data_IF_667229140271
#
_entry.id   IF_667229140271
#
_cell.length_a   1.000
_cell.length_b   1.000
_cell.length_c   1.000
_cell.angle_alpha   90.00
_cell.angle_beta   90.00
_cell.angle_gamma   90.00
#
_symmetry.space_group_name_H-M   'P 1'
#
loop_
_entity.id
_entity.type
_entity.pdbx_description
1 polymer ?
#
# COMPACT_ATOMS: atom_id res chain seq x y z
N UNK A 1 -35.09 3.11 -72.03
CA UNK A 1 -35.70 3.27 -70.10
C UNK A 1 -34.66 4.48 -69.95
N UNK A 2 -35.08 6.04 -69.80
CA UNK A 2 -35.73 6.55 -69.13
C UNK A 2 -35.02 6.30 -67.65
N UNK A 3 -34.00 7.34 -67.07
CA UNK A 3 -34.78 8.65 -66.87
C UNK A 3 -35.26 8.81 -65.13
N UNK A 4 -34.77 9.87 -64.47
CA UNK A 4 -35.40 10.53 -63.62
C UNK A 4 -35.02 10.83 -61.89
N UNK A 5 -34.47 11.48 -61.27
CA UNK A 5 -34.24 12.39 -60.12
C UNK A 5 -34.05 11.76 -58.47
N UNK A 6 -32.67 12.61 -58.40
CA UNK A 6 -32.59 12.91 -56.32
C UNK A 6 -33.71 13.84 -56.70
N UNK A 7 -34.12 14.68 -55.29
CA UNK A 7 -33.55 14.81 -53.68
C UNK A 7 -34.29 15.00 -53.24
N UNK A 8 -33.62 15.56 -51.86
CA UNK A 8 -34.68 16.69 -50.65
C UNK A 8 -35.35 16.33 -49.65
N UNK A 9 -35.56 15.79 -48.75
CA UNK A 9 -36.28 16.98 -47.08
C UNK A 9 -35.90 16.71 -45.82
N UNK A 10 -34.94 17.37 -45.15
CA UNK A 10 -34.81 19.30 -44.93
C UNK A 10 -36.19 19.00 -43.64
N UNK A 11 -36.10 19.61 -42.78
CA UNK A 11 -36.71 20.37 -41.90
C UNK A 11 -36.89 19.89 -40.96
N UNK A 12 -36.54 20.57 -39.39
CA UNK A 12 -36.29 21.55 -38.43
C UNK A 12 -36.89 21.60 -37.39
N UNK A 13 -36.53 22.80 -36.42
CA UNK A 13 -37.57 22.95 -35.22
C UNK A 13 -37.25 22.49 -33.76
N UNK A 14 -36.44 23.09 -33.13
CA UNK A 14 -36.58 24.28 -32.17
C UNK A 14 -37.82 23.80 -31.30
N UNK A 15 -37.51 24.39 -29.86
CA UNK A 15 -36.53 25.06 -28.89
C UNK A 15 -37.69 24.73 -27.93
N UNK A 16 -37.01 24.91 -26.69
CA UNK A 16 -37.51 25.39 -25.14
C UNK A 16 -38.39 24.30 -24.75
N UNK A 17 -37.60 23.86 -23.08
CA UNK A 17 -38.14 23.86 -21.80
C UNK A 17 -37.21 23.20 -20.90
N UNK A 18 -36.21 24.16 -20.64
CA UNK A 18 -36.34 24.88 -19.38
C UNK A 18 -37.50 24.33 -18.31
N UNK A 19 -36.42 23.94 -17.45
CA UNK A 19 -37.63 23.17 -16.24
C UNK A 19 -36.30 23.92 -15.35
N UNK A 20 -36.40 24.72 -14.52
CA UNK A 20 -35.90 25.12 -13.30
C UNK A 20 -37.35 25.09 -12.46
N UNK A 21 -36.78 24.64 -11.35
CA UNK A 21 -38.19 24.62 -10.03
C UNK A 21 -37.21 25.30 -9.30
N UNK A 22 -37.13 26.13 -8.71
CA UNK A 22 -37.97 27.42 -8.24
C UNK A 22 -38.22 26.85 -6.79
N UNK A 23 -37.50 27.60 -6.06
CA UNK A 23 -37.95 27.93 -4.19
C UNK A 23 -38.82 26.88 -3.06
N UNK A 24 -38.03 27.19 -2.40
CA UNK A 24 -38.55 26.80 -0.95
C UNK A 24 -37.40 27.09 0.08
N UNK A 25 -37.92 28.65 -0.27
CA UNK A 25 -37.44 29.93 0.97
C UNK A 25 -39.05 29.77 2.03
N UNK A 26 -38.83 29.43 2.81
CA UNK A 26 -40.08 30.70 3.55
C UNK A 26 -38.79 31.52 4.62
N UNK A 27 -39.04 32.92 4.39
CA UNK A 27 -38.90 33.87 5.28
C UNK A 27 -39.57 33.54 6.76
N UNK A 28 -39.03 34.46 7.84
CA UNK A 28 -39.40 34.90 8.64
C UNK A 28 -38.08 35.45 9.03
N UNK A 29 -38.21 37.30 9.17
CA UNK A 29 -38.20 37.82 9.71
C UNK A 29 -37.39 38.78 11.08
N UNK A 30 -36.49 39.42 11.62
CA UNK A 30 -36.88 40.64 11.15
C UNK A 30 -36.12 42.24 11.47
N UNK A 31 -35.79 43.11 10.98
CA UNK A 31 -35.26 44.03 11.83
C UNK A 31 -33.79 44.03 12.37
N UNK A 32 -32.70 44.56 11.77
CA UNK A 32 -32.06 46.03 11.92
C UNK A 32 -32.21 46.72 13.65
N UNK A 33 -30.72 46.94 14.07
CA UNK A 33 -30.25 48.16 14.63
C UNK A 33 -30.27 49.10 15.88
N UNK A 34 -29.05 49.24 16.17
CA UNK A 34 -29.27 50.32 16.89
C UNK A 34 -28.36 49.85 18.54
N UNK A 35 -26.78 50.20 18.38
CA UNK A 35 -26.00 51.37 18.81
C UNK A 35 -26.80 51.05 20.44
N UNK A 36 -25.72 50.98 21.43
CA UNK A 36 -25.14 51.96 22.59
C UNK A 36 -24.32 50.93 23.50
N UNK A 37 -22.80 51.44 23.90
CA UNK A 37 -22.83 52.42 24.94
C UNK A 37 -22.47 51.86 26.44
N UNK A 38 -21.53 52.24 27.19
CA UNK A 38 -21.55 52.27 28.30
C UNK A 38 -21.07 51.74 29.52
N UNK A 39 -19.74 51.73 29.87
CA UNK A 39 -19.74 51.86 31.71
C UNK A 39 -19.80 50.66 32.60
N UNK A 40 -18.46 50.45 33.21
CA UNK A 40 -17.91 50.69 34.72
C UNK A 40 -18.58 50.35 35.70
N UNK A 41 -18.56 49.50 36.51
CA UNK A 41 -17.96 49.74 37.79
C UNK A 41 -17.37 48.35 38.92
N UNK A 42 -16.25 48.96 39.36
CA UNK A 42 -15.81 48.58 40.56
C UNK A 42 -16.17 47.01 41.24
N UNK A 43 -14.97 47.35 42.08
CA UNK A 43 -14.40 45.84 43.07
C UNK A 43 -15.53 45.64 44.16
N UNK A 44 -15.03 44.34 45.00
CA UNK A 44 -14.60 44.40 46.63
C UNK A 44 -14.07 43.00 46.61
N UNK A 45 -13.35 42.96 47.68
CA UNK A 45 -12.23 42.00 48.34
C UNK A 45 -13.12 41.07 49.21
N UNK A 46 -13.15 39.75 49.43
CA UNK A 46 -12.74 39.34 50.51
C UNK A 46 -12.07 38.29 50.96
N UNK A 47 -10.70 38.12 51.45
CA UNK A 47 -10.16 36.88 52.21
C UNK A 47 -10.90 36.49 52.81
N UNK A 48 -11.06 34.71 52.93
CA UNK A 48 -10.76 34.04 53.71
C UNK A 48 -9.70 32.72 53.52
N UNK A 49 -9.16 33.41 54.66
CA UNK A 49 -7.72 32.11 54.58
C UNK A 49 -7.93 30.60 54.97
N UNK A 50 -8.34 29.60 54.68
CA UNK A 50 -8.16 28.33 54.88
C UNK A 50 -7.32 27.56 54.58
N UNK A 51 -5.84 27.29 54.55
CA UNK A 51 -5.28 26.15 54.29
C UNK A 51 -4.16 25.74 55.51
N UNK A 52 -4.34 24.27 56.08
CA UNK A 52 -3.77 23.50 55.15
C UNK A 52 -4.11 21.95 54.95
N UNK A 53 -4.81 21.45 54.62
CA UNK A 53 -5.08 19.77 53.78
C UNK A 53 -4.50 19.25 53.12
N UNK A 54 -2.82 19.04 53.46
CA UNK A 54 -2.21 18.32 52.45
C UNK A 54 -2.71 16.86 52.45
N UNK A 55 -3.86 16.95 51.58
CA UNK A 55 -3.86 15.04 50.86
C UNK A 55 -2.54 14.75 50.35
N UNK A 56 -1.72 14.18 50.58
CA UNK A 56 -0.51 13.66 50.00
C UNK A 56 -1.24 12.53 48.85
N UNK A 57 -1.65 12.84 48.02
CA UNK A 57 -1.89 11.93 46.76
C UNK A 57 -0.91 11.97 46.23
N UNK A 58 -0.18 10.71 46.94
CA UNK A 58 0.95 9.39 46.06
C UNK A 58 -0.10 10.05 44.63
N UNK A 59 0.22 10.55 43.94
CA UNK A 59 0.32 10.19 42.24
C UNK A 59 0.92 9.01 41.81
N UNK A 60 0.56 7.76 41.69
CA UNK A 60 1.17 6.62 41.18
C UNK A 60 1.40 7.18 39.74
N UNK A 61 2.55 7.51 39.36
CA UNK A 61 3.37 7.83 37.67
C UNK A 61 2.76 6.57 37.50
N UNK A 62 1.23 6.35 36.91
CA UNK A 62 1.35 5.33 35.83
C UNK A 62 1.88 5.66 34.23
N UNK A 63 2.62 6.15 34.08
CA UNK A 63 3.37 6.06 33.13
C UNK A 63 2.39 5.26 32.13
N UNK A 64 2.09 6.09 31.00
CA UNK A 64 1.05 5.53 30.35
C UNK A 64 1.73 3.89 29.28
N UNK A 65 0.63 2.80 29.45
CA UNK A 65 1.06 1.52 29.02
C UNK A 65 0.86 1.85 27.71
N UNK A 66 0.46 2.54 27.36
CA UNK A 66 0.40 3.06 25.78
C UNK A 66 1.75 3.58 24.74
N UNK A 67 2.73 4.17 25.39
CA UNK A 67 3.82 4.55 25.10
C UNK A 67 4.79 3.41 25.22
N UNK A 68 4.80 2.60 25.43
CA UNK A 68 5.66 1.19 25.96
C UNK A 68 5.20 0.08 24.61
N UNK A 69 3.81 0.35 24.65
CA UNK A 69 3.46 -0.68 23.49
C UNK A 69 3.67 -0.06 22.25
N UNK A 70 3.56 0.87 22.05
CA UNK A 70 4.01 2.00 20.44
C UNK A 70 5.36 1.74 20.21
N UNK A 71 6.37 1.45 21.04
CA UNK A 71 7.98 1.40 21.31
C UNK A 71 8.10 -0.39 20.87
N UNK A 72 7.52 -1.25 21.49
CA UNK A 72 7.34 -3.07 20.96
C UNK A 72 6.93 -2.89 19.69
N UNK A 73 5.62 -2.09 18.85
CA UNK A 73 5.37 -2.74 17.72
C UNK A 73 5.75 -2.07 16.56
N UNK A 74 6.53 -0.76 17.55
CA UNK A 74 7.61 0.08 15.79
C UNK A 74 9.00 -0.95 15.87
N UNK A 75 9.84 -0.90 17.28
CA UNK A 75 11.10 -1.11 16.78
C UNK A 75 10.86 -3.08 17.27
N UNK A 76 10.25 -3.61 17.74
CA UNK A 76 10.50 -5.32 17.42
C UNK A 76 9.86 -5.77 16.47
N UNK A 77 8.17 -5.53 16.60
CA UNK A 77 7.21 -5.83 15.86
C UNK A 77 7.71 -6.06 14.44
N UNK A 78 7.74 -4.60 14.26
CA UNK A 78 7.92 -4.26 12.29
C UNK A 78 9.06 -4.69 11.66
N UNK A 79 10.28 -4.55 12.62
CA UNK A 79 11.64 -5.34 11.70
C UNK A 79 11.45 -6.56 11.83
N UNK A 80 10.73 -7.63 12.85
CA UNK A 80 10.60 -8.93 13.25
C UNK A 80 9.61 -9.47 11.76
N UNK A 81 8.60 -8.79 11.57
CA UNK A 81 7.55 -8.91 10.19
C UNK A 81 8.54 -8.86 9.34
N UNK A 82 9.21 -7.71 9.09
CA UNK A 82 10.07 -7.84 7.62
C UNK A 82 11.15 -8.55 7.17
N UNK A 83 11.57 -9.37 8.54
CA UNK A 83 12.29 -10.42 8.48
C UNK A 83 12.04 -11.84 8.18
N UNK A 84 10.56 -12.12 8.87
CA UNK A 84 9.58 -13.27 8.06
C UNK A 84 9.56 -12.97 6.91
N UNK A 85 9.39 -11.66 6.55
CA UNK A 85 8.72 -11.92 4.62
C UNK A 85 9.71 -11.84 4.43
N UNK A 86 11.58 -11.46 5.00
CA UNK A 86 12.31 -11.78 3.72
C UNK A 86 12.80 -13.49 3.75
N UNK A 87 13.07 -13.87 4.84
CA UNK A 87 13.04 -15.52 5.17
C UNK A 87 11.74 -16.16 4.11
N UNK A 88 10.84 -15.88 4.44
CA UNK A 88 9.89 -16.50 3.32
C UNK A 88 9.42 -15.80 2.05
N UNK A 89 9.65 -15.15 1.60
CA UNK A 89 9.76 -14.54 0.31
C UNK A 89 10.96 -15.21 -0.65
N UNK A 90 12.14 -15.84 0.26
CA UNK A 90 13.42 -16.40 -0.74
C UNK A 90 13.21 -17.78 -0.55
N UNK A 91 12.11 -18.36 0.26
CA UNK A 91 11.81 -19.95 0.51
C UNK A 91 10.74 -20.56 -0.64
N UNK A 92 11.54 -22.02 -1.04
CA UNK A 92 10.64 -22.80 -2.47
C UNK A 92 10.67 -23.95 -1.52
N UNK A 93 9.48 -24.60 -2.19
CA UNK A 93 9.74 -26.54 -1.49
C UNK A 93 10.06 -26.96 -2.85
N UNK A 94 10.80 -27.76 -3.19
CA UNK A 94 11.48 -28.89 -3.92
C UNK A 94 10.25 -29.96 -4.48
N UNK A 95 9.58 -29.48 -5.92
CA UNK A 95 8.86 -30.41 -6.43
C UNK A 95 9.39 -32.05 -6.07
N UNK A 96 10.48 -32.25 -5.68
CA UNK A 96 10.84 -34.07 -5.50
C UNK A 96 10.67 -34.51 -4.44
N UNK A 97 11.05 -33.68 -3.32
CA UNK A 97 10.93 -34.05 -2.16
C UNK A 97 10.27 -33.24 -0.64
N UNK A 98 9.83 -31.99 -1.23
CA UNK A 98 9.49 -30.85 -0.74
C UNK A 98 10.39 -30.45 0.06
N UNK A 99 11.86 -30.51 -0.30
CA UNK A 99 12.92 -29.92 0.65
C UNK A 99 12.61 -28.19 0.59
N UNK A 100 12.91 -27.17 1.63
CA UNK A 100 13.68 -26.38 1.53
C UNK A 100 14.20 -25.56 1.06
N UNK A 101 14.70 -25.30 0.02
CA UNK A 101 15.70 -24.14 -1.00
C UNK A 101 15.29 -23.27 -0.86
N UNK A 102 16.65 -22.10 -0.90
CA UNK A 102 16.35 -20.50 -0.76
C UNK A 102 17.05 -20.16 -2.26
N UNK A 103 16.02 -19.60 -2.93
CA UNK A 103 16.42 -19.19 -4.19
C UNK A 103 16.88 -17.81 -3.82
N UNK A 104 18.46 -17.39 -4.44
CA UNK A 104 18.63 -16.10 -4.81
C UNK A 104 17.90 -14.97 -5.28
N UNK A 105 17.72 -13.65 -5.00
CA UNK A 105 17.09 -12.91 -5.49
C UNK A 105 17.67 -12.61 -6.87
N UNK A 106 16.93 -12.45 -8.19
CA UNK A 106 17.86 -11.72 -9.23
C UNK A 106 17.98 -10.06 -8.99
N UNK A 107 18.87 -9.35 -9.89
CA UNK A 107 19.75 -8.30 -9.89
C UNK A 107 18.55 -7.41 -9.93
N UNK A 108 17.60 -7.58 -10.55
CA UNK A 108 16.53 -6.83 -11.17
C UNK A 108 15.55 -6.48 -9.90
N UNK A 109 15.28 -7.43 -8.90
CA UNK A 109 14.69 -7.55 -7.53
C UNK A 109 15.10 -6.39 -6.68
N UNK A 110 16.30 -6.15 -6.89
CA UNK A 110 16.98 -4.62 -6.09
C UNK A 110 16.93 -3.55 -6.04
N UNK A 111 16.61 -3.66 -7.89
CA UNK A 111 16.57 -2.97 -8.39
C UNK A 111 15.11 -1.72 -8.09
N UNK A 112 13.81 -2.48 -7.89
CA UNK A 112 12.69 -2.69 -7.36
C UNK A 112 12.36 -2.26 -6.42
N UNK A 113 13.15 -3.53 -5.60
CA UNK A 113 13.23 -2.27 -4.19
C UNK A 113 13.69 -1.32 -3.90
N UNK A 114 14.96 -0.63 -4.72
CA UNK A 114 15.58 0.93 -4.45
C UNK A 114 14.13 1.73 -4.59
N UNK A 115 13.88 1.47 -6.06
CA UNK A 115 13.00 2.44 -6.78
C UNK A 115 11.17 2.29 -5.45
N UNK A 116 11.39 1.23 -5.50
CA UNK A 116 9.87 1.22 -4.21
C UNK A 116 10.40 1.72 -3.02
N UNK A 117 11.08 1.95 -2.70
CA UNK A 117 11.65 2.56 -1.44
C UNK A 117 12.21 4.57 -1.67
N UNK A 118 12.41 4.50 -2.43
CA UNK A 118 12.26 6.00 -3.10
C UNK A 118 11.08 6.40 -3.26
N UNK A 119 9.58 5.59 -4.01
CA UNK A 119 8.25 5.67 -3.87
C UNK A 119 7.34 5.33 -2.49
N UNK A 120 7.95 4.84 -1.42
CA UNK A 120 7.73 5.20 -0.03
C UNK A 120 8.18 6.48 0.63
N UNK A 121 9.32 7.06 0.04
CA UNK A 121 9.57 8.67 0.76
C UNK A 121 9.01 9.34 0.12
N UNK A 122 8.81 9.62 -1.29
CA UNK A 122 7.94 10.32 -2.29
C UNK A 122 6.50 10.52 -2.04
N UNK A 123 5.90 9.47 -1.37
CA UNK A 123 4.43 9.26 -1.09
C UNK A 123 4.27 9.63 0.17
N UNK A 124 5.08 9.54 0.99
CA UNK A 124 5.09 10.29 2.23
C UNK A 124 4.60 8.98 3.35
N UNK A 125 4.68 7.77 2.93
CA UNK A 125 4.97 6.79 3.75
C UNK A 125 5.84 6.70 4.46
N UNK A 126 7.41 6.96 4.48
CA UNK A 126 8.06 7.29 5.26
C UNK A 126 9.22 8.64 5.26
N UNK A 127 9.29 9.05 6.07
CA UNK A 127 10.03 10.43 6.64
C UNK A 127 10.64 11.04 6.75
N UNK A 128 12.19 11.23 5.67
CA UNK A 128 13.77 11.14 6.76
C UNK A 128 13.02 12.14 7.90
N UNK A 129 12.78 13.26 8.36
CA UNK A 129 12.64 14.10 9.51
C UNK A 129 12.53 13.49 10.60
N UNK A 130 11.16 12.21 10.23
CA UNK A 130 10.53 11.77 11.37
C UNK A 130 11.49 10.68 12.19
N UNK A 131 12.28 10.01 11.35
CA UNK A 131 13.32 8.80 11.15
C UNK A 131 14.61 8.96 11.34
N UNK A 132 15.33 10.00 11.11
CA UNK A 132 16.41 10.40 11.65
C UNK A 132 16.52 11.81 11.72
N UNK A 133 17.22 11.77 13.52
CA UNK A 133 17.34 13.36 13.69
C UNK A 133 18.60 13.27 14.55
N UNK A 134 19.80 14.03 14.68
CA UNK A 134 20.58 14.25 15.76
C UNK A 134 20.06 14.54 17.19
N UNK A 135 19.03 14.84 17.47
CA UNK A 135 18.40 14.77 18.81
C UNK A 135 17.76 13.85 18.86
N UNK A 136 17.61 12.64 18.23
CA UNK A 136 17.66 11.25 18.59
C UNK A 136 18.64 10.59 19.09
N UNK A 137 18.92 9.39 20.24
CA UNK A 137 19.83 8.83 20.82
C UNK A 137 20.28 7.87 19.65
N UNK A 138 21.91 7.61 19.65
CA UNK A 138 22.34 6.64 18.54
C UNK A 138 21.53 5.32 18.56
N UNK A 139 21.56 4.87 19.40
CA UNK A 139 20.36 3.55 19.60
C UNK A 139 18.97 3.50 18.89
N UNK A 140 18.36 5.00 18.94
CA UNK A 140 17.27 5.03 18.00
C UNK A 140 17.35 5.19 16.73
N UNK A 141 17.97 6.02 16.49
CA UNK A 141 18.58 6.37 14.56
C UNK A 141 19.26 4.70 14.50
N UNK A 142 19.57 4.18 15.25
CA UNK A 142 20.17 2.47 14.65
C UNK A 142 18.78 1.68 14.83
N UNK A 143 18.20 1.86 15.40
CA UNK A 143 16.92 1.02 15.62
C UNK A 143 15.76 1.04 14.02
N UNK A 144 16.16 2.81 13.81
CA UNK A 144 15.08 2.95 12.51
C UNK A 144 15.63 2.85 11.60
N UNK A 145 17.27 2.88 11.59
CA UNK A 145 17.85 1.99 10.30
C UNK A 145 17.88 0.86 9.66
N UNK A 146 17.36 -0.20 11.36
CA UNK A 146 17.47 -1.59 11.09
C UNK A 146 15.81 -1.55 10.57
N UNK A 147 14.58 -0.97 10.91
CA UNK A 147 13.62 -1.15 10.19
C UNK A 147 14.09 -0.89 8.68
N UNK A 148 14.72 -0.01 8.26
CA UNK A 148 14.58 0.30 6.44
C UNK A 148 15.60 -0.71 5.91
N UNK A 149 16.49 -0.97 6.82
CA UNK A 149 17.18 -2.16 6.27
C UNK A 149 16.91 -3.55 6.22
N UNK A 150 15.72 -3.74 7.25
CA UNK A 150 14.71 -5.04 7.06
C UNK A 150 13.72 -4.87 5.79
N UNK A 151 13.10 -3.66 5.77
CA UNK A 151 12.01 -2.82 4.64
C UNK A 151 12.78 -3.22 3.28
N UNK A 152 14.11 -2.71 3.28
CA UNK A 152 14.90 -3.00 1.74
C UNK A 152 15.03 -4.24 1.26
N UNK A 153 15.34 -5.45 2.62
CA UNK A 153 15.53 -7.27 2.19
C UNK A 153 13.92 -7.80 1.96
N UNK A 154 13.57 -7.31 2.54
CA UNK A 154 11.93 -8.06 2.67
C UNK A 154 11.09 -7.26 1.13
N UNK A 155 11.51 -6.00 0.77
CA UNK A 155 11.24 -5.82 -0.62
C UNK A 155 11.83 -6.07 -1.67
N UNK A 156 13.11 -6.81 -1.54
CA UNK A 156 13.87 -7.91 -2.73
C UNK A 156 13.03 -8.68 -2.79
N UNK A 157 12.59 -9.40 -0.96
CA UNK A 157 12.14 -10.87 -1.39
C UNK A 157 10.68 -10.61 -1.95
N UNK A 158 10.06 -9.72 -1.73
CA UNK A 158 8.48 -9.60 -2.40
C UNK A 158 8.44 -9.47 -3.77
N UNK A 159 9.83 -8.74 -4.71
CA UNK A 159 9.93 -9.06 -5.84
C UNK A 159 10.32 -10.11 -6.50
N UNK A 160 11.49 -11.31 -5.41
CA UNK A 160 11.54 -12.62 -5.43
C UNK A 160 10.59 -13.70 -5.49
N UNK A 161 9.86 -13.37 -4.77
CA UNK A 161 8.62 -13.56 -4.47
C UNK A 161 7.67 -14.10 -5.92
N UNK A 162 7.54 -13.01 -6.38
CA UNK A 162 6.13 -12.56 -7.48
C UNK A 162 6.98 -12.56 -9.13
N UNK A 163 8.19 -12.31 -9.01
CA UNK A 163 8.53 -12.36 -10.43
C UNK A 163 8.80 -14.31 -11.16
N UNK A 164 8.74 -15.37 -11.72
CA UNK A 164 8.90 -16.03 -12.22
C UNK A 164 10.04 -16.13 -12.46
N UNK A 165 10.81 -17.59 -12.26
CA UNK A 165 12.31 -17.55 -12.10
C UNK A 165 13.06 -17.46 -13.13
N UNK A 166 12.58 -17.53 -13.96
CA UNK A 166 13.33 -17.59 -15.72
C UNK A 166 12.39 -17.90 -17.00
N UNK A 167 12.98 -17.71 -17.66
CA UNK A 167 12.18 -17.53 -18.98
C UNK A 167 11.74 -16.07 -19.63
N UNK A 168 10.53 -16.45 -20.45
CA UNK A 168 9.96 -15.17 -21.12
C UNK A 168 8.58 -14.44 -19.95
N UNK A 169 8.05 -15.53 -19.39
CA UNK A 169 7.45 -14.41 -18.34
C UNK A 169 8.16 -13.86 -16.94
N UNK A 170 9.37 -14.16 -16.57
CA UNK A 170 10.64 -13.49 -15.70
C UNK A 170 10.23 -12.06 -16.86
N UNK A 171 10.77 -11.75 -17.99
CA UNK A 171 10.78 -10.50 -18.52
C UNK A 171 9.83 -9.74 -18.60
N UNK A 172 8.43 -10.22 -18.97
CA UNK A 172 7.10 -9.87 -19.06
C UNK A 172 6.99 -9.14 -17.34
N UNK A 173 6.96 -9.77 -16.89
CA UNK A 173 6.64 -9.64 -15.65
C UNK A 173 7.54 -8.64 -14.85
N UNK A 174 8.83 -8.45 -15.04
CA UNK A 174 9.88 -7.65 -14.75
C UNK A 174 9.65 -6.49 -15.48
N UNK A 175 9.68 -6.26 -16.71
CA UNK A 175 8.89 -4.86 -17.89
C UNK A 175 7.55 -4.42 -17.21
N UNK A 176 6.37 -5.21 -16.76
CA UNK A 176 5.21 -4.77 -16.17
C UNK A 176 5.63 -4.11 -15.14
N UNK A 177 6.36 -4.61 -13.74
CA UNK A 177 6.85 -3.87 -12.95
C UNK A 177 7.36 -2.79 -12.89
N UNK A 178 8.44 -3.41 -13.67
CA UNK A 178 9.57 -1.76 -13.96
C UNK A 178 8.87 -0.57 -14.36
N UNK A 179 7.81 -0.77 -15.10
CA UNK A 179 6.80 -0.11 -16.08
C UNK A 179 6.21 1.01 -14.87
N UNK A 180 5.32 0.16 -14.06
CA UNK A 180 4.67 0.37 -13.28
C UNK A 180 5.59 1.21 -12.00
N UNK A 181 6.30 0.63 -11.66
CA UNK A 181 7.07 1.89 -10.50
C UNK A 181 7.49 2.74 -11.08
N UNK A 182 8.33 2.47 -12.12
CA UNK A 182 8.93 3.81 -13.01
C UNK A 182 7.83 5.39 -13.48
N UNK A 183 6.51 5.43 -13.94
CA UNK A 183 5.39 5.41 -14.29
C UNK A 183 5.18 5.82 -12.57
N UNK A 184 5.03 5.23 -11.39
CA UNK A 184 4.49 6.09 -10.06
C UNK A 184 5.72 6.60 -9.10
N UNK A 185 6.79 6.62 -10.28
CA UNK A 185 8.08 7.67 -9.61
C UNK A 185 7.77 9.30 -9.84
N UNK A 186 6.83 9.47 -10.96
CA UNK A 186 6.28 10.49 -10.92
C UNK A 186 5.23 11.08 -10.71
N UNK A 187 4.22 10.47 -10.21
CA UNK A 187 2.92 11.04 -9.94
C UNK A 187 2.55 11.29 -8.26
N UNK A 188 2.23 12.15 -8.21
CA UNK A 188 1.83 12.63 -6.88
C UNK A 188 0.72 11.38 -6.10
N UNK A 189 1.45 10.57 -5.43
CA UNK A 189 0.87 9.82 -4.58
C UNK A 189 0.72 9.85 -2.85
N UNK A 190 -0.44 9.92 -2.24
CA UNK A 190 -1.18 9.29 -0.71
C UNK A 190 -0.49 8.23 -0.10
N UNK A 191 0.44 8.00 0.77
CA UNK A 191 0.51 7.15 1.13
C UNK A 191 -0.21 5.57 1.20
N UNK A 192 -1.40 5.72 1.35
CA UNK A 192 -2.78 4.82 1.69
C UNK A 192 -2.85 4.25 0.18
N UNK A 193 -2.92 5.67 -0.87
CA UNK A 193 -3.28 5.17 -2.12
C UNK A 193 -2.35 4.26 -2.70
N UNK A 194 -0.66 4.75 -2.36
CA UNK A 194 0.28 3.75 -2.72
C UNK A 194 0.39 2.58 -2.55
N UNK A 195 -0.32 2.11 -0.93
CA UNK A 195 -0.11 0.93 -0.58
C UNK A 195 -1.15 -0.25 -1.22
N UNK A 196 -2.64 0.31 -1.22
CA UNK A 196 -3.72 -0.25 -2.17
C UNK A 196 -3.25 -0.31 -3.35
N UNK A 197 -2.73 0.39 -4.48
CA UNK A 197 -2.15 0.27 -5.60
C UNK A 197 -1.00 -0.65 -5.49
N UNK A 198 -0.16 -0.51 -4.82
CA UNK A 198 1.02 -1.84 -4.26
C UNK A 198 0.10 -3.40 -4.23
N UNK A 199 -0.74 -3.18 -3.38
CA UNK A 199 -1.49 -4.37 -3.08
C UNK A 199 -2.04 -5.15 -4.02
N UNK A 200 -2.51 -4.23 -4.79
CA UNK A 200 -3.63 -4.79 -6.34
C UNK A 200 -2.44 -5.23 -7.11
N UNK A 201 -1.03 -4.79 -7.64
CA UNK A 201 -0.08 -4.99 -8.68
C UNK A 201 0.28 -6.55 -7.95
N UNK A 202 0.61 -6.53 -6.03
CA UNK A 202 0.91 -7.68 -5.68
C UNK A 202 -0.17 -8.84 -6.08
N UNK A 203 -0.92 -8.85 -5.71
CA UNK A 203 -2.44 -9.66 -5.56
C UNK A 203 -2.61 -10.10 -7.23
N UNK A 204 -2.44 -9.58 -8.17
CA UNK A 204 -2.14 -9.44 -9.78
C UNK A 204 -1.05 -10.27 -9.55
N UNK A 205 0.06 -10.21 -9.45
CA UNK A 205 1.01 -10.98 -9.79
C UNK A 205 1.26 -12.53 -9.17
N UNK A 206 0.59 -11.97 -7.97
CA UNK A 206 0.67 -13.25 -7.45
C UNK A 206 -0.27 -14.62 -7.83
N UNK A 207 -1.63 -14.09 -8.36
CA UNK A 207 -2.73 -14.47 -8.83
C UNK A 207 -1.87 -15.04 -10.05
N UNK A 208 -1.21 -14.64 -11.09
CA UNK A 208 -1.39 -14.72 -12.68
C UNK A 208 0.49 -15.36 -12.44
N UNK A 209 1.57 -14.93 -11.39
CA UNK A 209 2.69 -16.61 -11.03
C UNK A 209 1.90 -18.22 -10.76
N UNK A 210 1.27 -18.03 -9.72
CA UNK A 210 0.40 -18.97 -9.18
C UNK A 210 -0.23 -20.03 -9.23
N UNK A 211 -1.27 -19.42 -9.67
CA UNK A 211 -2.86 -19.60 -10.37
C UNK A 211 -2.54 -20.06 -12.54
N UNK A 212 -2.35 -18.65 -12.73
CA UNK A 212 -2.18 -18.83 -14.53
C UNK A 212 -0.98 -19.64 -14.54
N UNK A 213 0.25 -19.52 -14.41
CA UNK A 213 1.37 -19.51 -14.56
C UNK A 213 1.72 -21.59 -14.31
N UNK A 214 0.83 -21.89 -13.26
CA UNK A 214 0.77 -23.45 -12.67
C UNK A 214 0.00 -23.78 -13.54
N UNK A 215 -1.46 -23.39 -14.27
CA UNK A 215 -2.25 -23.83 -15.09
C UNK A 215 -1.34 -24.02 -16.10
N UNK A 216 -0.99 -23.62 -16.95
CA UNK A 216 -0.17 -23.05 -18.07
C UNK A 216 0.80 -24.64 -18.49
N UNK A 217 1.19 -24.87 -17.09
CA UNK A 217 2.76 -25.37 -17.28
C UNK A 217 2.41 -27.10 -16.25
N UNK A 218 1.38 -27.24 -16.15
CA UNK A 218 0.70 -28.70 -16.19
C UNK A 218 0.81 -29.55 -17.08
N UNK A 219 1.51 -31.27 -16.49
CA UNK A 219 1.88 -32.11 -17.29
C UNK A 219 0.87 -33.13 -17.97
N UNK A 220 0.62 -33.40 -18.97
CA UNK A 220 -0.08 -34.11 -19.92
C UNK A 220 -1.21 -35.21 -19.54
N UNK A 221 -1.61 -35.50 -17.75
CA UNK A 221 -2.06 -37.09 -17.78
C UNK A 221 -2.25 -37.12 -16.33
N UNK A 222 -3.50 -36.05 -15.78
CA UNK A 222 -5.05 -37.64 -15.72
C UNK A 222 -5.94 -36.66 -15.71
N UNK A 223 -7.17 -35.88 -16.43
CA UNK A 223 -8.46 -35.61 -16.54
C UNK A 223 -8.32 -34.19 -15.62
N UNK A 224 -8.70 -33.32 -16.29
CA UNK A 224 -7.97 -32.35 -17.64
C UNK A 224 -8.35 -32.86 -18.62
N UNK A 225 -8.97 -33.62 -18.91
CA UNK A 225 -9.06 -34.89 -20.86
C UNK A 225 -8.59 -34.51 -21.92
N UNK A 226 -8.47 -32.63 -21.92
CA UNK A 226 -8.23 -32.33 -23.17
C UNK A 226 -7.65 -31.84 -23.23
N UNK A 227 -6.13 -32.13 -22.33
CA UNK A 227 -4.69 -31.13 -21.76
C UNK A 227 -4.30 -30.29 -23.01
N UNK A 228 -4.91 -30.31 -23.81
CA UNK A 228 -4.34 -31.29 -25.51
C UNK A 228 -5.51 -31.04 -26.44
N UNK A 229 -6.54 -31.97 -26.55
CA UNK A 229 -6.93 -32.81 -27.89
C UNK A 229 -5.95 -32.26 -28.88
N UNK A 230 -4.49 -32.45 -28.72
CA UNK A 230 -4.09 -32.80 -29.93
C UNK A 230 -3.16 -30.68 -30.00
N UNK A 231 -2.20 -30.60 -29.02
CA UNK A 231 -0.67 -29.47 -28.82
C UNK A 231 -0.51 -29.20 -30.59
N UNK A 232 -0.44 -28.09 -30.40
CA UNK A 232 0.64 -27.70 -31.30
C UNK A 232 1.76 -26.29 -30.51
N UNK A 233 1.27 -25.76 -29.47
CA UNK A 233 1.57 -24.61 -28.63
C UNK A 233 2.31 -25.22 -27.11
N UNK A 234 1.86 -26.44 -26.29
CA UNK A 234 2.57 -27.02 -25.57
C UNK A 234 4.33 -27.42 -25.56
N UNK A 235 5.04 -27.71 -26.48
CA UNK A 235 5.87 -27.66 -26.89
C UNK A 235 6.95 -26.12 -26.92
N UNK A 236 6.48 -25.25 -27.58
CA UNK A 236 6.54 -24.19 -27.75
C UNK A 236 6.25 -23.08 -26.88
N UNK A 237 5.64 -23.38 -25.59
CA UNK A 237 5.84 -22.96 -24.18
C UNK A 237 6.29 -23.44 -22.90
N UNK A 238 6.32 -25.20 -23.37
CA UNK A 238 8.04 -25.47 -22.48
C UNK A 238 9.08 -25.19 -22.74
N UNK A 239 9.61 -24.98 -24.38
CA UNK A 239 10.76 -24.02 -24.79
C UNK A 239 10.88 -23.15 -24.24
N UNK A 240 9.33 -22.06 -24.28
CA UNK A 240 9.48 -20.58 -24.02
C UNK A 240 9.93 -20.24 -22.65
N UNK A 241 8.78 -21.43 -21.89
CA UNK A 241 9.00 -20.93 -20.41
C UNK A 241 9.71 -21.48 -19.48
N UNK A 242 10.41 -22.78 -19.57
CA UNK A 242 11.21 -23.50 -19.11
C UNK A 242 11.20 -23.48 -17.29
N UNK A 243 9.88 -23.63 -16.84
CA UNK A 243 10.26 -22.63 -15.12
C UNK A 243 10.52 -23.82 -14.34
N UNK A 244 11.10 -23.50 -13.50
CA UNK A 244 11.71 -24.70 -12.38
C UNK A 244 10.15 -24.99 -11.45
N UNK A 245 9.77 -25.88 -11.41
CA UNK A 245 8.64 -26.73 -11.34
C UNK A 245 8.77 -26.80 -8.85
N UNK A 246 8.21 -26.04 -8.52
CA UNK A 246 8.45 -26.16 -6.87
C UNK A 246 6.81 -26.92 -6.77
N UNK A 247 7.00 -27.70 -5.91
CA UNK A 247 5.88 -28.05 -4.71
C UNK A 247 4.79 -27.39 -4.41
N UNK A 248 3.56 -27.43 -4.48
CA UNK A 248 2.37 -26.28 -4.60
C UNK A 248 2.41 -25.41 -3.42
N UNK A 249 2.95 -26.02 -2.24
CA UNK A 249 3.79 -25.67 -1.03
C UNK A 249 4.05 -24.21 -0.64
N UNK A 250 4.80 -24.06 -1.89
CA UNK A 250 5.33 -23.15 -2.25
C UNK A 250 4.52 -21.94 -2.43
N UNK A 251 3.60 -21.73 -3.05
CA UNK A 251 2.24 -21.27 -3.11
C UNK A 251 1.45 -20.48 -1.74
N UNK A 252 1.34 -20.93 -0.90
CA UNK A 252 0.86 -20.84 0.44
C UNK A 252 1.97 -20.17 1.45
N UNK A 253 2.91 -20.50 0.97
CA UNK A 253 3.98 -19.95 1.81
C UNK A 253 4.73 -17.93 1.36
N UNK A 254 4.29 -18.18 -0.08
CA UNK A 254 4.19 -16.97 -0.60
C UNK A 254 3.56 -15.77 -0.32
N UNK A 255 2.13 -16.64 -0.38
CA UNK A 255 0.77 -15.80 0.11
C UNK A 255 1.31 -15.48 1.29
N UNK A 256 1.45 -15.95 2.52
CA UNK A 256 2.01 -15.51 4.05
C UNK A 256 3.12 -14.53 3.78
N UNK A 257 3.72 -14.07 2.85
CA UNK A 257 5.14 -13.70 2.88
C UNK A 257 4.49 -12.32 2.46
N UNK A 258 3.39 -12.06 1.15
CA UNK A 258 2.81 -11.05 0.29
C UNK A 258 2.03 -10.57 1.43
N UNK A 259 1.37 -11.06 2.49
CA UNK A 259 0.32 -10.75 3.51
C UNK A 259 0.67 -9.94 4.64
N UNK A 260 2.30 -10.65 4.87
CA UNK A 260 3.23 -10.28 6.06
C UNK A 260 3.72 -8.93 5.70
N UNK A 261 4.60 -8.44 4.52
CA UNK A 261 4.79 -7.58 3.62
C UNK A 261 3.83 -6.11 4.11
N UNK A 262 2.25 -6.70 3.06
CA UNK A 262 1.70 -5.33 3.38
C UNK A 262 0.99 -5.12 4.96
N UNK A 263 0.80 -6.09 5.49
CA UNK A 263 1.09 -5.36 6.76
C UNK A 263 1.71 -5.44 7.85
N UNK A 264 2.81 -5.18 7.00
CA UNK A 264 4.52 -4.36 8.08
C UNK A 264 4.43 -2.67 7.55
N UNK A 265 3.56 -2.99 6.06
CA UNK A 265 4.00 -1.58 5.05
C UNK A 265 2.38 -0.42 6.24
N UNK A 266 1.78 -1.20 6.58
CA UNK A 266 0.97 -0.85 6.80
C UNK A 266 0.75 -0.27 8.22
N UNK A 267 1.73 -1.45 9.23
CA UNK A 267 1.92 -1.04 10.18
C UNK A 267 3.38 0.22 10.40
N UNK A 268 3.83 0.65 9.30
CA UNK A 268 4.60 1.92 9.88
C UNK A 268 4.06 2.88 9.90
N UNK A 269 4.51 3.71 10.99
CA UNK A 269 3.64 5.07 11.68
C UNK A 269 3.47 5.95 10.82
N UNK A 270 2.16 6.05 10.31
CA UNK A 270 1.84 7.38 9.39
C UNK A 270 2.03 8.64 9.97
N UNK A 271 2.51 9.29 8.88
CA UNK A 271 2.79 10.96 9.33
C UNK A 271 1.82 11.67 10.36
N UNK A 272 1.85 11.63 11.39
CA UNK A 272 0.87 12.84 11.75
C UNK A 272 1.18 14.06 11.87
N UNK A 273 0.46 14.80 10.65
CA UNK A 273 0.54 16.03 10.59
C UNK A 273 0.15 17.22 11.73
N UNK A 274 0.47 16.97 12.36
CA UNK A 274 0.05 18.22 13.51
C UNK A 274 1.12 18.95 13.63
N UNK A 275 0.52 19.88 12.35
CA UNK A 275 1.14 20.91 12.00
C UNK A 275 -0.31 22.16 12.11
N UNK A 276 -0.91 22.45 13.34
CA UNK A 276 -1.62 23.60 13.18
C UNK A 276 -0.54 24.73 13.39
N UNK A 277 -0.39 25.22 12.35
CA UNK A 277 -0.26 27.16 12.12
C UNK A 277 0.48 27.79 13.26
N UNK A 278 1.71 28.01 13.18
CA UNK A 278 2.33 28.99 13.75
C UNK A 278 3.00 29.97 13.00
#
# INVERSE_FOLDING_TARGET
MSKVQSPESKVEDDSFENLQIIDGELIDGELLEVSSSDDINYCDEEQTKVAPRAKNQIVKDQKPKTENQKFYLQYILSPLIFLTVTLLGGLRLSAADSALIFLKPPLVCLIFAVILLVLFFRAGLLKLEGWFSESFSTLKNIANATILITLFFASIQIFNSLLPEKGLPFWVFAFCFFWTLWNNLFVEFQGKRLLQSLGSVFALAFVSKYLILAYLTAPASESWWRGILENPTQEFFTFLFDLPRFAAGTGYIQFFAVIFYLLGLFLLPPVSVNEKQS
#
